data_IF_317244914128
#
_entry.id   IF_317244914128
#
_cell.length_a   1.000
_cell.length_b   1.000
_cell.length_c   1.000
_cell.angle_alpha   90.00
_cell.angle_beta   90.00
_cell.angle_gamma   90.00
#
_symmetry.space_group_name_H-M   'P 1'
#
loop_
_entity.id
_entity.type
_entity.pdbx_description
1 polymer ?
#
# COMPACT_ATOMS: atom_id res chain seq x y z
N UNK A 1 -21.70 -29.40 9.44
CA UNK A 1 -21.32 -27.91 9.03
C UNK A 1 -21.70 -27.40 8.21
N UNK A 2 -22.39 -28.00 7.06
CA UNK A 2 -22.88 -26.99 5.96
C UNK A 2 -23.92 -26.00 6.50
N UNK A 3 -24.89 -26.89 7.38
CA UNK A 3 -25.89 -25.74 8.23
C UNK A 3 -25.30 -24.79 8.85
N UNK A 4 -24.81 -25.04 9.42
CA UNK A 4 -23.79 -23.63 10.13
C UNK A 4 -23.40 -22.16 8.89
N UNK A 5 -22.85 -23.03 8.00
CA UNK A 5 -22.44 -22.35 6.76
C UNK A 5 -23.44 -21.42 6.36
N UNK A 6 -24.74 -22.18 5.80
CA UNK A 6 -26.10 -21.87 5.43
C UNK A 6 -26.18 -20.26 6.43
N UNK A 7 -26.52 -21.26 7.62
CA UNK A 7 -26.84 -19.87 8.38
C UNK A 7 -25.87 -18.61 8.58
N UNK A 8 -24.39 -18.85 8.10
CA UNK A 8 -23.44 -17.53 8.40
C UNK A 8 -24.09 -16.72 7.37
N UNK A 9 -24.12 -17.73 5.94
CA UNK A 9 -24.38 -16.69 5.13
C UNK A 9 -26.18 -16.26 5.09
N UNK A 10 -26.80 -16.37 4.96
CA UNK A 10 -28.19 -15.66 5.64
C UNK A 10 -28.10 -14.74 6.42
N UNK A 11 -27.62 -14.80 7.64
CA UNK A 11 -27.21 -14.04 8.53
C UNK A 11 -26.44 -12.75 8.07
N UNK A 12 -25.64 -12.75 7.03
CA UNK A 12 -24.54 -11.91 6.47
C UNK A 12 -25.60 -11.09 5.55
N UNK A 13 -26.55 -11.73 4.66
CA UNK A 13 -26.92 -11.38 3.82
C UNK A 13 -28.44 -10.39 4.26
N UNK A 14 -29.05 -10.79 5.29
CA UNK A 14 -30.14 -10.18 5.79
C UNK A 14 -29.48 -9.18 6.43
N UNK A 15 -28.08 -9.16 6.98
CA UNK A 15 -27.35 -7.85 7.55
C UNK A 15 -26.65 -6.62 6.30
N UNK A 16 -26.34 -7.20 5.25
CA UNK A 16 -26.38 -6.31 4.49
C UNK A 16 -27.33 -5.63 3.46
N UNK A 17 -28.28 -6.19 3.57
CA UNK A 17 -29.94 -5.77 3.09
C UNK A 17 -29.94 -4.80 4.14
N UNK A 18 -29.90 -5.08 5.50
CA UNK A 18 -30.88 -4.27 6.51
C UNK A 18 -29.83 -2.58 6.22
N UNK A 19 -28.86 -3.20 6.40
CA UNK A 19 -27.39 -2.14 6.67
C UNK A 19 -27.59 -0.49 4.96
N UNK A 20 -27.91 -1.44 4.07
CA UNK A 20 -28.01 -1.01 2.72
C UNK A 20 -29.02 0.08 2.87
N UNK A 21 -30.33 -0.63 3.24
CA UNK A 21 -31.51 0.05 3.70
C UNK A 21 -31.29 0.92 4.77
N UNK A 22 -30.79 1.32 5.77
CA UNK A 22 -30.77 1.85 6.97
C UNK A 22 -30.02 3.33 6.67
N UNK A 23 -28.72 3.21 5.18
CA UNK A 23 -27.95 4.03 5.02
C UNK A 23 -28.35 5.10 3.66
N UNK A 24 -29.74 4.01 3.11
CA UNK A 24 -30.89 5.07 2.13
C UNK A 24 -31.34 5.79 2.73
N UNK A 25 -32.17 5.32 4.11
CA UNK A 25 -32.87 6.03 5.09
C UNK A 25 -32.10 7.45 5.38
N UNK A 26 -30.99 7.15 6.07
CA UNK A 26 -30.25 8.57 6.48
C UNK A 26 -29.32 9.16 5.50
N UNK A 27 -29.68 8.78 4.19
CA UNK A 27 -29.07 9.25 3.54
C UNK A 27 -27.37 9.52 3.19
N UNK A 28 -26.82 8.43 4.42
CA UNK A 28 -25.14 8.30 4.46
C UNK A 28 -24.55 7.63 3.12
N UNK A 29 -23.11 7.65 2.97
CA UNK A 29 -22.52 6.51 2.44
C UNK A 29 -21.35 6.66 3.36
N UNK A 30 -20.54 5.17 2.98
CA UNK A 30 -19.39 4.88 3.14
C UNK A 30 -18.56 4.93 2.26
N UNK A 31 -17.08 4.71 2.62
CA UNK A 31 -15.79 4.66 1.50
C UNK A 31 -16.00 3.27 0.70
N UNK A 32 -17.00 2.26 0.87
CA UNK A 32 -16.59 0.78 0.01
C UNK A 32 -18.03 1.60 -0.99
N UNK A 33 -18.91 2.12 -0.32
CA UNK A 33 -20.05 2.60 -1.77
C UNK A 33 -19.65 3.40 -2.58
N UNK A 34 -18.77 4.55 -2.48
CA UNK A 34 -18.29 5.33 -3.15
C UNK A 34 -17.50 4.71 -4.44
N UNK A 35 -16.86 3.30 -3.77
CA UNK A 35 -15.65 3.16 -5.43
C UNK A 35 -16.81 1.90 -6.02
N UNK A 36 -17.68 1.56 -5.37
CA UNK A 36 -18.76 0.54 -5.66
C UNK A 36 -19.76 1.12 -6.80
N UNK A 37 -19.95 2.63 -6.26
CA UNK A 37 -20.54 3.30 -7.17
C UNK A 37 -20.16 3.49 -8.94
N UNK A 38 -18.52 4.15 -8.36
CA UNK A 38 -17.76 4.66 -9.16
C UNK A 38 -17.31 2.97 -10.24
N UNK A 39 -17.18 2.49 -9.57
CA UNK A 39 -17.12 1.24 -10.26
C UNK A 39 -18.60 0.96 -11.03
N UNK A 40 -19.97 1.14 -10.72
CA UNK A 40 -21.02 0.36 -11.41
C UNK A 40 -21.09 1.50 -12.57
N UNK A 41 -20.92 2.98 -12.54
CA UNK A 41 -20.65 3.67 -13.36
C UNK A 41 -19.64 3.53 -14.56
N UNK A 42 -18.46 3.26 -13.94
CA UNK A 42 -17.73 2.91 -15.29
C UNK A 42 -17.30 1.79 -16.03
N UNK A 43 -17.68 0.50 -14.97
CA UNK A 43 -17.72 -0.91 -16.08
C UNK A 43 -19.29 -1.32 -15.92
N UNK A 44 -19.77 -1.65 -16.97
CA UNK A 44 -20.99 -2.67 -17.20
C UNK A 44 -20.96 -3.90 -16.72
N UNK A 45 -22.37 -4.58 -16.59
CA UNK A 45 -22.53 -6.09 -16.23
C UNK A 45 -21.49 -7.50 -17.07
N UNK A 46 -21.13 -6.71 -17.97
CA UNK A 46 -20.24 -7.95 -18.97
C UNK A 46 -18.92 -7.26 -19.01
N UNK A 47 -18.61 -6.44 -17.68
CA UNK A 47 -16.68 -6.13 -17.71
C UNK A 47 -16.53 -4.91 -18.85
N UNK A 48 -17.62 -4.77 -19.31
CA UNK A 48 -16.66 -3.71 -20.55
C UNK A 48 -16.92 -1.96 -20.14
N UNK A 49 -16.37 -1.22 -20.55
CA UNK A 49 -16.35 0.54 -20.26
C UNK A 49 -17.69 0.61 -20.72
N UNK A 50 -18.72 1.39 -19.75
CA UNK A 50 -19.79 2.45 -20.03
C UNK A 50 -19.54 3.19 -20.92
N UNK A 51 -20.33 3.85 -21.49
CA UNK A 51 -20.76 4.65 -22.52
C UNK A 51 -19.88 6.32 -21.93
N UNK A 52 -20.43 6.53 -20.39
CA UNK A 52 -20.08 7.19 -19.47
C UNK A 52 -18.03 7.00 -19.10
N UNK A 53 -17.86 6.03 -18.87
CA UNK A 53 -16.39 5.92 -19.30
C UNK A 53 -15.84 5.68 -20.24
N UNK A 54 -16.42 5.60 -21.20
CA UNK A 54 -15.52 5.95 -22.60
C UNK A 54 -15.54 7.00 -23.12
N UNK A 55 -16.76 7.96 -22.81
CA UNK A 55 -16.50 9.58 -22.61
C UNK A 55 -15.85 10.11 -21.99
N UNK A 56 -15.36 9.65 -20.59
CA UNK A 56 -14.79 10.11 -19.63
C UNK A 56 -13.28 10.05 -20.24
N UNK A 57 -12.80 8.88 -21.45
CA UNK A 57 -11.46 8.80 -21.44
C UNK A 57 -11.28 9.04 -22.22
N UNK A 58 -11.93 9.98 -22.98
CA UNK A 58 -11.31 10.99 -24.23
C UNK A 58 -11.02 12.56 -23.53
N UNK A 59 -11.08 12.49 -21.74
CA UNK A 59 -10.91 14.03 -21.14
C UNK A 59 -9.16 13.98 -20.81
N UNK A 60 -8.66 12.35 -21.01
CA UNK A 60 -7.58 12.25 -20.09
C UNK A 60 -6.01 11.75 -21.16
N UNK A 61 -5.89 12.39 -21.37
CA UNK A 61 -3.90 11.83 -22.26
C UNK A 61 -3.24 11.09 -21.20
N UNK A 62 -3.25 10.93 -20.35
CA UNK A 62 -2.32 10.14 -19.31
C UNK A 62 -3.42 10.08 -17.91
N UNK A 63 -2.96 8.89 -17.25
CA UNK A 63 -3.68 8.91 -16.06
C UNK A 63 -2.72 8.22 -15.46
N UNK A 64 -1.79 8.85 -14.27
CA UNK A 64 -0.68 8.61 -13.56
C UNK A 64 -0.66 8.03 -12.40
N UNK A 65 -0.90 6.95 -11.45
CA UNK A 65 -1.40 6.41 -10.58
C UNK A 65 -0.31 6.51 -9.52
N UNK A 66 -0.16 6.78 -8.59
CA UNK A 66 1.23 6.79 -7.50
C UNK A 66 0.69 5.81 -6.62
N UNK A 67 1.23 5.75 -5.34
CA UNK A 67 1.37 4.56 -4.18
C UNK A 67 0.79 2.81 -4.87
N UNK A 68 0.71 2.43 -6.28
CA UNK A 68 -0.19 1.34 -6.83
C UNK A 68 -0.40 0.31 -6.02
N UNK A 69 0.75 -0.31 -5.12
CA UNK A 69 0.73 -1.34 -4.29
C UNK A 69 -0.02 -1.00 -3.56
N UNK A 70 -1.37 -0.51 -2.78
CA UNK A 70 -2.06 0.12 -2.47
C UNK A 70 -3.28 -0.06 -3.16
N UNK A 71 -3.32 -0.23 -4.25
CA UNK A 71 -4.66 -0.19 -5.14
C UNK A 71 -5.17 -1.63 -4.76
N UNK A 72 -6.36 -1.84 -5.10
CA UNK A 72 -7.20 -3.27 -4.52
C UNK A 72 -7.98 -3.10 -6.74
N UNK A 73 -8.35 -4.72 -6.81
CA UNK A 73 -9.05 -4.82 -7.84
C UNK A 73 -10.06 -4.00 -8.52
N UNK A 74 -11.13 -3.76 -7.64
CA UNK A 74 -12.16 -2.55 -8.18
C UNK A 74 -11.50 -1.14 -8.83
N UNK A 75 -10.79 -0.60 -8.28
CA UNK A 75 -10.01 0.07 -7.89
C UNK A 75 -9.32 -0.07 -9.82
N UNK A 76 -9.15 -0.72 -9.86
CA UNK A 76 -8.23 -1.11 -10.61
C UNK A 76 -8.67 -1.32 -12.27
N UNK A 77 -9.69 -1.49 -12.07
CA UNK A 77 -10.68 -2.20 -13.22
C UNK A 77 -11.92 -0.49 -13.67
N UNK A 78 -12.01 0.04 -12.75
CA UNK A 78 -12.04 1.65 -12.66
C UNK A 78 -11.23 2.37 -13.82
N UNK A 79 -9.83 2.09 -13.35
CA UNK A 79 -9.00 2.65 -14.07
C UNK A 79 -8.62 2.43 -15.28
N UNK A 80 -8.62 0.92 -15.51
CA UNK A 80 -8.75 0.66 -16.97
C UNK A 80 -10.11 0.79 -18.05
N UNK A 81 -11.20 0.99 -16.91
CA UNK A 81 -12.41 1.48 -17.85
C UNK A 81 -12.16 3.03 -18.38
N UNK A 82 -11.74 3.69 -17.79
CA UNK A 82 -11.43 4.88 -18.01
C UNK A 82 -10.19 5.56 -19.06
N UNK A 83 -9.24 4.47 -19.07
CA UNK A 83 -8.44 4.87 -19.81
C UNK A 83 -8.52 4.24 -21.55
N UNK A 84 -7.83 4.88 -22.29
CA UNK A 84 -7.51 4.36 -23.27
C UNK A 84 -7.28 3.28 -23.74
N UNK A 85 -7.79 1.97 -23.59
CA UNK A 85 -7.58 0.53 -23.73
C UNK A 85 -6.45 0.19 -22.65
N UNK A 86 -5.74 1.01 -22.07
CA UNK A 86 -4.52 0.81 -21.21
C UNK A 86 -3.75 1.54 -21.49
N UNK A 87 -3.42 2.19 -22.80
CA UNK A 87 -2.08 2.96 -22.97
C UNK A 87 -1.63 4.02 -22.66
N UNK A 88 -2.55 4.58 -22.16
CA UNK A 88 -2.33 5.81 -21.54
C UNK A 88 -2.51 6.03 -19.79
N UNK A 89 -2.11 4.49 -19.15
CA UNK A 89 -2.51 4.04 -17.67
C UNK A 89 -0.59 4.33 -17.23
N UNK A 90 -0.07 4.97 -16.29
CA UNK A 90 1.14 5.05 -15.88
C UNK A 90 1.35 4.91 -14.70
N UNK A 91 1.94 3.76 -13.73
CA UNK A 91 1.97 3.10 -12.87
C UNK A 91 2.78 3.39 -11.93
N UNK A 92 3.26 3.98 -10.93
CA UNK A 92 4.39 3.77 -9.77
C UNK A 92 3.80 2.91 -8.62
N UNK A 93 4.59 2.57 -8.06
CA UNK A 93 4.67 1.71 -7.06
C UNK A 93 5.76 0.80 -6.48
N UNK A 94 6.15 0.47 -4.89
CA UNK A 94 6.70 -0.24 -4.73
C UNK A 94 6.08 -1.59 -3.84
N UNK A 95 6.11 -2.78 -4.25
CA UNK A 95 5.59 -3.86 -3.24
C UNK A 95 6.14 -3.76 -2.39
N UNK A 96 7.38 -3.56 -1.81
CA UNK A 96 7.59 -3.57 -0.65
C UNK A 96 6.82 -2.38 0.43
N UNK A 97 6.58 -1.82 0.09
CA UNK A 97 5.54 -0.79 0.85
C UNK A 97 4.21 -0.80 1.00
N UNK A 98 3.51 -2.09 0.44
CA UNK A 98 2.02 -2.40 0.73
C UNK A 98 1.91 -2.89 1.87
N UNK A 99 1.86 -2.27 3.04
CA UNK A 99 0.85 -1.91 4.40
C UNK A 99 -0.98 -2.07 4.67
N UNK A 100 -0.99 -1.60 3.51
CA UNK A 100 -2.56 -1.29 3.69
C UNK A 100 -3.53 -2.56 3.30
N UNK A 101 -3.33 -3.75 3.13
CA UNK A 101 -4.21 -5.23 3.18
C UNK A 101 -5.02 -5.07 4.33
N UNK A 102 -5.25 -4.48 5.21
CA UNK A 102 -6.13 -4.34 6.21
C UNK A 102 -7.50 -3.33 5.84
N UNK A 103 -6.88 -2.69 4.69
CA UNK A 103 -7.98 -1.23 4.02
C UNK A 103 -8.22 -1.94 2.85
N UNK A 104 -8.38 -3.49 2.65
CA UNK A 104 -8.50 -4.10 0.92
C UNK A 104 -7.72 -4.05 0.00
N UNK A 105 -6.35 -3.07 0.11
CA UNK A 105 -5.43 -3.19 -0.85
C UNK A 105 -5.15 -4.63 -0.97
N UNK A 106 -4.70 -4.78 -2.72
CA UNK A 106 -4.43 -6.36 -3.10
C UNK A 106 -2.93 -6.14 -4.22
N UNK A 107 -2.21 -6.06 -3.29
CA UNK A 107 -0.65 -6.39 -3.99
C UNK A 107 -0.45 -7.18 -5.04
N UNK A 108 -1.69 -7.98 -4.87
CA UNK A 108 -1.08 -9.03 -6.26
C UNK A 108 -1.61 -8.16 -7.87
N UNK A 109 -2.80 -7.39 -7.53
CA UNK A 109 -2.79 -6.81 -8.70
C UNK A 109 -1.60 -5.89 -9.60
N UNK A 110 -0.82 -5.66 -8.51
CA UNK A 110 0.74 -4.38 -8.96
C UNK A 110 1.82 -5.66 -9.06
N UNK A 111 1.94 -6.59 -8.59
CA UNK A 111 2.72 -7.89 -9.00
C UNK A 111 2.39 -8.68 -10.52
N UNK A 112 1.09 -8.96 -10.80
CA UNK A 112 0.67 -8.92 -12.01
C UNK A 112 0.98 -8.51 -12.96
N UNK A 113 1.25 -7.16 -13.03
CA UNK A 113 1.63 -5.87 -13.91
C UNK A 113 2.89 -6.46 -13.78
N UNK A 114 3.75 -6.38 -12.89
CA UNK A 114 4.83 -6.93 -12.98
C UNK A 114 5.53 -7.68 -14.06
N UNK A 115 4.96 -8.69 -13.37
CA UNK A 115 5.45 -10.05 -13.85
C UNK A 115 5.09 -9.99 -16.19
N UNK A 116 3.89 -9.45 -16.20
CA UNK A 116 3.84 -8.90 -17.77
C UNK A 116 4.31 -7.74 -18.30
N UNK A 117 4.80 -7.34 -17.99
CA UNK A 117 5.36 -6.05 -18.14
C UNK A 117 6.27 -6.42 -18.56
N UNK A 118 6.69 -5.68 -19.93
CA UNK A 118 8.36 -6.12 -20.63
C UNK A 118 9.58 -5.00 -19.79
N UNK A 119 10.52 -5.77 -19.58
CA UNK A 119 12.02 -4.92 -19.14
C UNK A 119 13.07 -4.46 -20.23
N UNK A 120 12.83 -4.73 -21.52
CA UNK A 120 13.23 -4.59 -22.37
C UNK A 120 12.76 -3.50 -23.40
N UNK A 121 11.97 -2.83 -23.06
CA UNK A 121 11.22 -1.59 -23.66
C UNK A 121 10.29 -2.02 -24.87
N UNK A 122 9.66 -3.09 -24.54
CA UNK A 122 8.29 -2.80 -25.36
C UNK A 122 7.29 -2.48 -24.43
N UNK A 123 5.92 -2.24 -24.96
CA UNK A 123 4.73 -2.15 -24.51
C UNK A 123 3.84 -2.87 -23.88
N UNK A 124 3.45 -3.09 -22.74
CA UNK A 124 3.81 -2.47 -22.23
C UNK A 124 5.20 -2.66 -21.53
N UNK A 125 5.94 -1.45 -21.19
CA UNK A 125 6.85 -1.28 -20.29
C UNK A 125 6.80 -1.57 -18.60
N UNK A 126 8.34 -2.13 -18.55
CA UNK A 126 8.45 -1.89 -16.77
C UNK A 126 9.86 -1.06 -16.20
N UNK A 127 9.73 -0.27 -15.88
CA UNK A 127 11.07 0.33 -15.39
C UNK A 127 11.21 0.28 -14.21
N UNK A 128 12.57 0.02 -13.28
CA UNK A 128 13.02 -0.10 -12.67
C UNK A 128 13.54 0.42 -11.67
N UNK A 129 13.12 1.42 -10.53
CA UNK A 129 14.34 2.50 -10.10
C UNK A 129 14.81 1.89 -8.28
N UNK A 130 15.87 1.85 -9.13
CA UNK A 130 16.63 1.01 -7.74
C UNK A 130 17.70 1.81 -6.62
N UNK A 131 17.59 3.38 -7.18
CA UNK A 131 18.84 4.87 -6.65
C UNK A 131 17.64 5.72 -5.70
N UNK A 132 18.12 5.45 -4.73
CA UNK A 132 17.51 6.32 -3.46
C UNK A 132 18.26 7.73 -3.25
N UNK A 133 17.90 8.73 -3.88
CA UNK A 133 18.14 10.06 -3.48
C UNK A 133 17.86 10.96 -2.17
N UNK A 134 17.08 10.44 -1.32
CA UNK A 134 16.71 11.20 -0.09
C UNK A 134 17.41 10.79 1.12
N UNK A 135 17.54 9.27 0.87
CA UNK A 135 18.86 8.74 2.38
C UNK A 135 19.68 8.81 2.16
N UNK A 136 20.52 8.74 3.21
CA UNK A 136 22.31 8.68 3.22
C UNK A 136 22.24 7.27 2.71
N UNK A 137 23.59 6.67 2.46
CA UNK A 137 24.18 5.39 2.24
C UNK A 137 23.60 4.46 3.71
N UNK A 138 24.18 4.95 4.40
CA UNK A 138 23.97 4.12 6.02
C UNK A 138 23.12 4.08 6.26
N UNK A 139 21.86 4.60 6.08
CA UNK A 139 20.14 3.89 6.21
C UNK A 139 20.02 3.61 5.07
N UNK A 140 20.01 3.72 4.33
CA UNK A 140 19.67 2.25 2.85
C UNK A 140 20.56 0.73 3.37
N UNK A 141 21.84 0.91 4.04
CA UNK A 141 22.60 -0.42 3.91
C UNK A 141 21.64 -1.11 5.30
N UNK A 142 21.31 0.02 6.64
CA UNK A 142 20.71 -0.24 7.71
C UNK A 142 19.07 -1.10 6.95
N UNK A 143 18.03 -0.51 6.30
CA UNK A 143 17.21 -0.69 6.02
C UNK A 143 17.31 -2.09 5.03
N UNK A 144 18.58 -2.33 4.08
CA UNK A 144 18.56 -3.72 3.05
C UNK A 144 19.28 -4.78 4.08
N UNK A 145 19.95 -4.43 5.27
CA UNK A 145 20.56 -5.42 6.57
C UNK A 145 19.31 -5.63 7.09
N UNK A 146 18.04 -5.48 7.66
CA UNK A 146 16.88 -5.58 8.27
C UNK A 146 15.97 -6.28 7.32
N UNK A 147 15.51 -5.60 6.13
CA UNK A 147 14.65 -6.50 5.19
C UNK A 147 14.99 -7.84 4.47
N UNK A 148 16.64 -7.87 4.40
CA UNK A 148 17.01 -9.42 3.78
C UNK A 148 16.89 -9.99 5.36
N UNK A 149 16.90 -9.85 6.11
CA UNK A 149 16.65 -11.12 6.81
C UNK A 149 15.14 -11.06 7.35
N UNK A 150 13.83 -10.29 7.69
CA UNK A 150 13.00 -10.73 7.98
C UNK A 150 11.70 -10.52 6.63
N UNK A 151 11.99 -10.44 5.94
CA UNK A 151 11.22 -9.79 4.40
C UNK A 151 11.09 -11.13 3.78
N UNK A 152 10.30 -12.23 3.62
CA UNK A 152 10.05 -13.28 2.29
C UNK A 152 8.69 -12.91 1.84
N UNK A 153 8.70 -14.09 0.98
CA UNK A 153 7.39 -14.13 0.33
C UNK A 153 6.39 -15.03 1.44
N UNK A 154 6.59 -15.55 2.64
CA UNK A 154 5.47 -15.83 3.59
C UNK A 154 5.51 -14.85 4.06
N UNK A 155 6.29 -14.08 4.56
CA UNK A 155 6.32 -12.86 5.56
C UNK A 155 6.42 -11.21 4.93
N UNK A 156 6.00 -11.26 4.21
CA UNK A 156 5.90 -10.00 3.59
C UNK A 156 5.38 -10.15 2.00
N UNK A 157 5.33 -11.19 1.38
CA UNK A 157 4.92 -11.61 -0.10
C UNK A 157 5.86 -10.72 -0.97
N UNK A 158 6.68 -10.76 -0.78
CA UNK A 158 8.02 -10.22 -1.99
C UNK A 158 8.72 -10.80 -0.97
N UNK A 159 10.35 -11.55 -2.14
CA UNK A 159 11.34 -11.68 -1.66
C UNK A 159 12.55 -10.88 -1.66
N UNK A 160 13.12 -10.58 -0.73
CA UNK A 160 14.05 -9.13 -0.65
C UNK A 160 15.45 -10.12 -0.84
N UNK A 161 15.56 -10.05 -2.11
CA UNK A 161 16.63 -10.00 -2.66
C UNK A 161 17.99 -8.69 -3.54
N UNK A 162 18.44 -8.39 -4.41
CA UNK A 162 19.13 -7.99 -4.94
C UNK A 162 18.34 -7.34 -5.98
N UNK A 163 17.28 -7.61 -6.20
CA UNK A 163 16.43 -7.00 -7.22
C UNK A 163 15.69 -5.64 -6.64
N UNK A 164 15.52 -6.14 -5.06
CA UNK A 164 14.56 -5.06 -4.23
C UNK A 164 15.76 -4.28 -3.49
N UNK A 165 16.99 -4.57 -3.20
CA UNK A 165 17.85 -3.90 -2.26
C UNK A 165 17.59 -2.51 -2.97
N UNK A 166 18.05 -1.26 -2.13
CA UNK A 166 18.38 0.34 -2.37
C UNK A 166 19.35 0.56 -2.00
N UNK A 167 19.63 1.19 -3.20
CA UNK A 167 21.00 1.69 -3.57
C UNK A 167 21.02 2.98 -3.29
N UNK A 168 22.33 4.07 -2.85
CA UNK A 168 22.43 5.68 -2.98
C UNK A 168 22.63 5.92 -4.02
N UNK A 169 21.71 7.11 -4.38
CA UNK A 169 21.86 7.44 -5.75
C UNK A 169 22.26 9.47 -5.54
N UNK A 170 22.46 9.55 -4.03
CA UNK A 170 23.01 11.11 -4.20
C UNK A 170 24.39 10.66 -2.85
N UNK A 171 25.33 11.56 -2.54
CA UNK A 171 26.39 11.79 -1.89
C UNK A 171 26.26 12.54 -1.08
N UNK A 172 25.88 12.32 0.43
CA UNK A 172 25.54 13.21 1.66
C UNK A 172 26.85 13.57 2.24
N UNK A 173 27.21 14.64 2.85
CA UNK A 173 28.61 14.70 3.79
C UNK A 173 28.22 13.82 5.31
N UNK A 174 29.71 12.98 5.18
CA UNK A 174 29.98 12.23 6.27
C UNK A 174 28.87 12.63 7.77
N UNK A 175 28.63 12.21 7.97
CA UNK A 175 28.12 11.82 9.84
C UNK A 175 29.30 11.05 10.71
N UNK A 176 29.87 11.59 11.70
CA UNK A 176 29.92 10.29 13.20
C UNK A 176 29.13 9.91 13.49
N UNK A 177 28.48 8.41 13.65
CA UNK A 177 28.36 8.09 14.12
C UNK A 177 27.25 5.99 13.66
N UNK A 178 26.90 5.37 14.05
CA UNK A 178 25.54 4.87 13.37
C UNK A 178 24.49 4.88 12.52
N UNK A 179 23.96 4.82 11.79
CA UNK A 179 22.38 4.85 10.88
C UNK A 179 21.44 4.14 11.87
N UNK A 180 22.33 2.88 12.44
CA UNK A 180 20.94 2.46 13.29
C UNK A 180 20.76 1.99 14.53
N UNK A 181 20.34 2.58 15.54
CA UNK A 181 20.45 2.09 16.78
C UNK A 181 18.93 1.12 16.80
N UNK A 182 18.89 -0.14 17.52
CA UNK A 182 17.91 -0.50 18.20
C UNK A 182 18.23 -1.07 19.87
N UNK A 183 16.76 -0.50 20.26
CA UNK A 183 16.50 -0.33 21.47
C UNK A 183 15.42 -1.38 21.61
N UNK A 184 16.07 -2.39 23.33
CA UNK A 184 14.98 -3.17 23.54
C UNK A 184 14.36 -2.73 24.82
N UNK A 185 12.59 -1.94 24.88
CA UNK A 185 12.25 -1.85 26.11
C UNK A 185 11.47 -3.31 26.82
N UNK A 186 12.12 -3.42 28.14
CA UNK A 186 11.36 -4.66 28.73
C UNK A 186 9.79 -3.67 29.76
N UNK A 187 8.59 -4.55 29.07
CA UNK A 187 7.61 -3.90 29.66
C UNK A 187 6.79 -4.98 30.40
N UNK A 188 7.57 -6.20 30.94
CA UNK A 188 6.80 -7.11 31.87
C UNK A 188 6.85 -6.16 33.56
N UNK A 189 6.81 -5.08 33.41
CA UNK A 189 6.25 -4.17 34.26
C UNK A 189 5.65 -3.26 34.16
N UNK A 190 4.46 -3.40 32.93
CA UNK A 190 3.51 -2.83 32.76
C UNK A 190 2.30 -3.32 32.47
N UNK A 191 1.60 -3.41 33.59
CA UNK A 191 0.40 -4.54 33.73
C UNK A 191 -0.90 -3.72 32.70
N UNK A 192 -1.02 -2.77 32.10
CA UNK A 192 -1.96 -2.73 31.47
C UNK A 192 -1.55 -1.99 30.18
N UNK A 193 -2.27 -1.68 28.87
CA UNK A 193 -1.84 -1.21 28.14
C UNK A 193 -1.39 0.51 28.03
N UNK A 194 -2.18 0.95 28.77
CA UNK A 194 -2.33 2.34 28.91
C UNK A 194 -0.59 2.47 29.37
N UNK A 195 -0.14 1.69 30.37
CA UNK A 195 0.79 1.78 31.53
C UNK A 195 2.11 1.52 30.19
N UNK A 196 1.84 0.93 29.01
CA UNK A 196 2.79 0.27 28.11
C UNK A 196 3.04 1.48 27.37
N UNK A 197 2.33 2.11 26.45
CA UNK A 197 2.04 3.24 25.66
C UNK A 197 2.96 4.42 26.64
N UNK A 198 2.27 4.70 27.87
CA UNK A 198 3.00 5.87 28.43
C UNK A 198 4.74 5.31 28.23
N UNK A 199 4.84 4.38 28.79
CA UNK A 199 6.31 3.82 29.16
C UNK A 199 7.22 4.05 27.84
N UNK A 200 6.49 3.71 27.04
CA UNK A 200 7.07 3.91 25.51
C UNK A 200 7.52 5.24 24.95
N UNK A 201 6.43 5.64 25.21
CA UNK A 201 6.12 7.54 25.06
C UNK A 201 6.95 8.52 25.64
N UNK A 202 7.39 8.22 27.11
CA UNK A 202 8.57 8.60 28.34
C UNK A 202 9.71 8.10 27.68
N UNK A 203 9.89 6.43 27.33
CA UNK A 203 11.20 6.61 26.87
C UNK A 203 11.96 7.27 25.34
N UNK A 204 10.65 7.31 24.50
CA UNK A 204 10.78 8.11 23.12
C UNK A 204 11.38 9.83 23.59
N UNK A 205 10.45 10.25 24.03
CA UNK A 205 11.08 11.69 24.51
C UNK A 205 12.13 11.66 25.44
N UNK A 206 12.78 10.54 26.06
CA UNK A 206 13.37 11.06 26.70
C UNK A 206 14.86 10.77 25.97
N UNK A 207 14.83 9.91 24.58
CA UNK A 207 15.63 9.71 23.28
C UNK A 207 15.81 10.88 22.60
N UNK A 208 14.53 11.71 22.22
CA UNK A 208 14.76 13.18 21.41
C UNK A 208 15.01 14.10 22.56
N UNK A 209 15.16 14.26 23.82
CA UNK A 209 15.48 14.87 24.60
C UNK A 209 17.31 14.89 24.40
N UNK A 210 17.86 13.85 24.57
CA UNK A 210 19.05 12.99 24.46
C UNK A 210 19.58 14.18 22.98
N UNK A 211 18.92 13.80 21.93
CA UNK A 211 19.24 13.85 20.30
C UNK A 211 19.59 15.33 20.22
N UNK A 212 18.60 16.20 21.06
CA UNK A 212 18.39 17.91 21.12
C UNK A 212 19.49 18.38 21.65
N UNK A 213 20.00 17.54 22.83
CA UNK A 213 21.30 17.98 23.56
C UNK A 213 22.85 17.97 23.15
N UNK A 214 22.63 17.15 22.29
CA UNK A 214 23.56 16.14 21.59
C UNK A 214 23.81 17.02 20.35
N UNK A 215 22.83 18.03 19.82
CA UNK A 215 23.23 19.13 18.90
C UNK A 215 22.63 18.47 17.57
N UNK A 216 22.07 17.23 17.42
CA UNK A 216 21.35 16.65 16.30
C UNK A 216 20.00 17.51 16.07
N UNK A 217 20.21 17.96 14.88
CA UNK A 217 19.40 19.18 14.23
C UNK A 217 17.78 18.50 14.03
#
# INVERSE_FOLDING_TARGET
LLPVIRGVFQLCRAFAEEYAAAKEEASLADFPDFSALAFNLCVAEDGRPTEFAKALSKNYEEILLDEYQDTNRLQDEIFKAISRNGENLFYVGDLKQSIYRFRSADPTVFAEKQARFSQEGDFPALLRLSRNFRSREGVLDAVNCVFSQIMSEEAGGVFYGASEAVHAGAVYPERPGGCLKVQLLDMKTADTEDSRVITEARYTARQVASLLREGYP
#
